data_IF_248914354552
#
_entry.id   IF_248914354552
#
_cell.length_a   1.000
_cell.length_b   1.000
_cell.length_c   1.000
_cell.angle_alpha   90.00
_cell.angle_beta   90.00
_cell.angle_gamma   90.00
#
_symmetry.space_group_name_H-M   'P 1'
#
loop_
_entity.id
_entity.type
_entity.pdbx_description
1 polymer ?
#
# COMPACT_ATOMS: atom_id res chain seq x y z
N UNK A 1 -8.64 -57.04 -47.47
CA UNK A 1 -7.85 -56.75 -46.19
C UNK A 1 -7.05 -54.91 -45.90
N UNK A 2 -6.59 -54.23 -46.96
CA UNK A 2 -6.11 -53.02 -46.60
C UNK A 2 -6.81 -52.09 -46.29
N UNK A 3 -8.18 -51.22 -46.24
CA UNK A 3 -9.05 -51.13 -45.88
C UNK A 3 -9.14 -50.34 -44.54
N UNK A 4 -9.64 -51.66 -44.02
CA UNK A 4 -9.68 -51.64 -43.09
C UNK A 4 -8.89 -51.37 -41.79
N UNK A 5 -7.35 -51.62 -42.33
CA UNK A 5 -6.28 -51.13 -41.35
C UNK A 5 -6.38 -50.10 -41.47
N UNK A 6 -6.15 -48.99 -42.42
CA UNK A 6 -6.67 -47.62 -42.36
C UNK A 6 -7.49 -47.15 -42.00
N UNK A 7 -8.43 -47.61 -41.46
CA UNK A 7 -9.96 -46.97 -41.00
C UNK A 7 -9.82 -47.01 -39.53
N UNK A 8 -8.99 -48.27 -39.06
CA UNK A 8 -8.70 -48.21 -37.81
C UNK A 8 -7.29 -47.59 -37.68
N UNK A 9 -6.35 -47.33 -37.87
CA UNK A 9 -5.45 -46.04 -37.83
C UNK A 9 -6.08 -45.12 -37.45
N UNK A 10 -6.60 -44.11 -38.42
CA UNK A 10 -7.06 -42.88 -38.65
C UNK A 10 -8.41 -42.66 -37.14
N UNK A 11 -9.18 -44.03 -36.44
CA UNK A 11 -9.44 -43.75 -35.20
C UNK A 11 -8.19 -43.58 -34.35
N UNK A 12 -7.88 -44.13 -34.13
CA UNK A 12 -6.76 -44.59 -32.99
C UNK A 12 -6.23 -42.86 -32.83
N UNK A 13 -5.77 -42.46 -34.55
CA UNK A 13 -5.03 -41.31 -34.15
C UNK A 13 -5.85 -39.95 -33.52
N UNK A 14 -7.29 -39.91 -33.85
CA UNK A 14 -8.14 -39.19 -33.72
C UNK A 14 -8.19 -39.31 -32.22
N UNK A 15 -8.33 -40.28 -31.67
CA UNK A 15 -8.60 -40.41 -30.08
C UNK A 15 -7.54 -39.98 -29.64
N UNK A 16 -6.34 -40.64 -29.89
CA UNK A 16 -5.16 -40.24 -29.45
C UNK A 16 -4.65 -38.14 -29.22
N UNK A 17 -4.95 -37.59 -30.37
CA UNK A 17 -4.93 -36.03 -29.99
C UNK A 17 -5.67 -35.90 -29.74
N UNK A 18 -7.18 -36.22 -29.29
CA UNK A 18 -8.10 -35.66 -28.33
C UNK A 18 -8.01 -35.99 -27.03
N UNK A 19 -7.31 -37.12 -26.41
CA UNK A 19 -6.50 -37.57 -25.34
C UNK A 19 -5.21 -36.44 -24.60
N UNK A 20 -4.55 -35.80 -25.85
CA UNK A 20 -3.79 -34.98 -25.91
C UNK A 20 -3.89 -33.82 -25.78
N UNK A 21 -4.92 -33.64 -26.27
CA UNK A 21 -5.18 -31.64 -26.53
C UNK A 21 -6.18 -31.70 -24.84
N UNK A 22 -6.73 -32.79 -24.36
CA UNK A 22 -7.67 -32.76 -23.07
C UNK A 22 -6.59 -32.88 -21.86
N UNK A 23 -5.27 -33.86 -22.15
CA UNK A 23 -4.60 -33.57 -21.25
C UNK A 23 -3.95 -32.30 -21.30
N UNK A 24 -3.09 -31.33 -22.10
CA UNK A 24 -2.98 -30.27 -22.68
C UNK A 24 -3.51 -29.03 -21.81
N UNK A 25 -5.13 -29.14 -21.69
CA UNK A 25 -6.51 -28.17 -21.10
C UNK A 25 -6.16 -28.63 -19.56
N UNK A 26 -5.59 -29.70 -18.72
CA UNK A 26 -5.84 -30.07 -17.63
C UNK A 26 -4.46 -29.12 -17.15
N UNK A 27 -3.49 -30.02 -17.81
CA UNK A 27 -2.03 -29.10 -17.37
C UNK A 27 -2.25 -27.90 -17.85
N UNK A 28 -2.84 -26.90 -18.12
CA UNK A 28 -3.24 -25.41 -18.60
C UNK A 28 -4.41 -24.85 -17.22
N UNK A 29 -5.08 -25.38 -17.11
CA UNK A 29 -5.70 -25.19 -16.10
C UNK A 29 -5.26 -25.37 -14.63
N UNK A 30 -4.20 -27.05 -14.27
CA UNK A 30 -3.70 -26.70 -12.91
C UNK A 30 -2.65 -25.79 -12.88
N UNK A 31 -2.02 -25.45 -13.91
CA UNK A 31 -0.87 -24.16 -13.61
C UNK A 31 -1.76 -23.41 -13.56
N UNK A 32 -3.07 -22.25 -13.79
CA UNK A 32 -3.59 -21.07 -13.59
C UNK A 32 -4.19 -21.73 -11.81
N UNK A 33 -4.15 -23.17 -11.67
CA UNK A 33 -4.83 -22.96 -9.96
C UNK A 33 -3.69 -22.83 -9.36
N UNK A 34 -2.41 -23.16 -9.49
CA UNK A 34 -1.50 -23.33 -9.08
C UNK A 34 -0.61 -21.60 -9.09
N UNK A 35 -0.91 -20.68 -10.11
CA UNK A 35 -0.68 -19.57 -9.54
C UNK A 35 -1.95 -18.32 -9.33
N UNK A 36 -3.24 -18.80 -9.34
CA UNK A 36 -4.02 -18.13 -8.35
C UNK A 36 -3.31 -18.31 -7.12
N UNK A 37 -3.45 -19.61 -6.72
CA UNK A 37 -2.83 -20.31 -5.21
C UNK A 37 -1.75 -19.75 -4.87
N UNK A 38 -0.81 -19.55 -5.15
CA UNK A 38 0.42 -18.53 -4.76
C UNK A 38 0.06 -17.28 -4.81
N UNK A 39 -0.81 -16.60 -5.70
CA UNK A 39 -0.82 -15.02 -5.28
C UNK A 39 -2.11 -15.17 -3.99
N UNK A 40 -2.66 -15.74 -3.78
CA UNK A 40 -3.60 -15.99 -2.80
C UNK A 40 -2.69 -16.19 -1.62
N UNK A 41 -1.61 -17.13 -1.95
CA UNK A 41 -0.82 -17.17 -0.19
C UNK A 41 0.16 -15.99 -0.12
N UNK A 42 0.63 -15.24 -1.21
CA UNK A 42 1.33 -13.87 -0.77
C UNK A 42 0.31 -13.18 -0.46
N UNK A 43 -1.05 -12.68 -0.87
CA UNK A 43 -1.49 -11.91 -0.09
C UNK A 43 -2.10 -11.69 1.20
N UNK A 44 -2.47 -13.47 1.55
CA UNK A 44 -2.17 -13.61 3.01
C UNK A 44 -1.37 -13.83 3.74
N UNK A 45 0.26 -13.74 3.47
CA UNK A 45 1.43 -13.51 3.92
C UNK A 45 1.67 -11.62 4.30
N UNK A 46 1.35 -11.03 3.05
CA UNK A 46 1.16 -9.76 3.57
C UNK A 46 0.38 -9.07 4.23
N UNK A 47 -0.87 -9.42 4.44
CA UNK A 47 -2.04 -9.33 5.72
C UNK A 47 -1.46 -9.58 6.99
N UNK A 48 -0.55 -10.79 6.98
CA UNK A 48 -0.14 -11.50 8.63
C UNK A 48 0.95 -10.17 8.70
N UNK A 49 1.53 -10.15 7.79
CA UNK A 49 3.05 -9.40 7.96
C UNK A 49 2.46 -7.88 8.60
N UNK A 50 1.46 -7.34 7.94
CA UNK A 50 0.69 -5.86 8.04
C UNK A 50 0.38 -6.09 9.59
N UNK A 51 -0.23 -6.80 9.79
CA UNK A 51 -0.93 -7.17 11.04
C UNK A 51 -0.27 -7.06 12.30
N UNK A 52 1.14 -8.41 12.16
CA UNK A 52 2.54 -7.64 13.25
C UNK A 52 2.76 -6.60 13.48
N UNK A 53 3.36 -6.31 11.93
CA UNK A 53 3.76 -4.48 12.22
C UNK A 53 2.98 -3.73 12.80
N UNK A 54 1.28 -3.41 12.98
CA UNK A 54 0.64 -3.36 13.65
C UNK A 54 0.28 -3.18 15.00
N UNK A 55 0.53 -4.47 15.53
CA UNK A 55 0.77 -5.00 16.44
C UNK A 55 2.01 -4.48 17.39
N UNK A 56 2.98 -4.50 16.49
CA UNK A 56 4.45 -3.91 17.58
C UNK A 56 4.22 -2.30 17.42
N UNK A 57 3.56 -1.66 16.42
CA UNK A 57 3.49 0.05 16.91
C UNK A 57 1.95 -0.06 17.56
N UNK A 58 1.51 -0.23 17.79
CA UNK A 58 0.38 -0.40 18.77
C UNK A 58 1.23 -0.82 20.17
N UNK A 59 2.07 -2.06 20.76
CA UNK A 59 2.72 -1.97 22.02
C UNK A 59 3.37 -0.98 22.35
N UNK A 60 4.52 -0.59 21.32
CA UNK A 60 5.33 0.83 21.20
C UNK A 60 4.45 2.07 21.64
N UNK A 61 3.08 2.12 21.45
CA UNK A 61 2.58 3.55 21.47
C UNK A 61 2.16 3.59 23.17
N UNK A 62 1.77 2.34 23.80
CA UNK A 62 1.12 2.16 25.04
C UNK A 62 2.80 1.96 25.98
N UNK A 63 3.73 1.38 25.37
CA UNK A 63 5.10 1.61 26.26
C UNK A 63 6.03 2.50 26.09
N UNK A 64 6.44 3.54 26.36
CA UNK A 64 7.42 4.09 26.06
C UNK A 64 8.80 3.94 25.95
N UNK A 65 9.46 2.65 26.56
CA UNK A 65 10.54 2.10 26.42
C UNK A 65 10.60 1.58 25.11
N UNK A 66 9.56 0.83 24.78
CA UNK A 66 9.97 -0.02 23.38
C UNK A 66 8.96 0.92 22.30
N UNK A 67 8.84 2.41 22.67
CA UNK A 67 8.66 3.30 21.80
C UNK A 67 9.55 3.85 21.52
N UNK A 68 10.93 3.83 22.42
CA UNK A 68 12.52 4.34 22.38
C UNK A 68 13.05 3.39 21.11
N UNK A 69 12.89 2.44 21.49
CA UNK A 69 13.03 1.17 20.10
C UNK A 69 13.17 1.66 18.73
N UNK A 70 11.97 1.85 18.82
CA UNK A 70 11.28 2.12 17.37
C UNK A 70 11.71 3.50 16.74
N UNK A 71 11.93 4.27 17.31
CA UNK A 71 12.75 5.70 17.22
C UNK A 71 13.63 6.09 16.63
N UNK A 72 13.85 6.31 15.21
CA UNK A 72 15.10 6.93 14.70
C UNK A 72 15.23 8.46 14.88
N UNK A 73 14.74 9.41 15.96
CA UNK A 73 14.90 10.75 15.85
C UNK A 73 14.82 11.09 17.18
N UNK A 74 15.80 11.89 17.56
CA UNK A 74 15.41 12.37 19.29
C UNK A 74 14.00 13.35 19.72
N UNK A 75 13.39 12.74 20.82
CA UNK A 75 12.18 13.56 21.00
C UNK A 75 12.31 13.38 22.53
N UNK A 76 12.73 14.42 22.92
CA UNK A 76 12.12 14.72 24.76
C UNK A 76 10.79 14.20 25.35
N UNK A 77 10.00 14.25 24.40
CA UNK A 77 8.70 14.01 24.69
C UNK A 77 8.04 12.29 24.32
N UNK A 78 7.34 11.96 25.48
CA UNK A 78 7.09 10.61 24.94
C UNK A 78 5.46 10.97 24.35
N UNK A 79 4.69 11.53 24.53
CA UNK A 79 3.76 12.47 23.89
C UNK A 79 3.57 12.48 22.56
N UNK A 80 4.79 12.90 22.34
CA UNK A 80 5.43 13.36 20.77
C UNK A 80 5.92 11.98 19.97
N UNK A 81 6.55 11.29 20.73
CA UNK A 81 6.97 10.05 20.32
C UNK A 81 5.54 8.90 19.97
N UNK A 82 4.82 9.09 20.64
CA UNK A 82 3.42 8.23 20.64
C UNK A 82 2.90 8.69 19.24
N UNK A 83 2.71 10.61 19.24
CA UNK A 83 2.00 10.79 18.12
C UNK A 83 2.87 10.40 16.99
N UNK A 84 3.91 10.31 16.59
CA UNK A 84 4.79 9.94 14.97
C UNK A 84 4.27 8.19 15.33
N UNK A 85 4.50 7.65 16.21
CA UNK A 85 4.07 5.96 15.88
C UNK A 85 2.63 5.65 15.34
N UNK A 86 1.54 6.62 15.90
CA UNK A 86 0.43 6.48 15.59
C UNK A 86 0.55 7.15 13.84
N UNK A 87 0.77 8.33 13.41
CA UNK A 87 1.01 8.73 12.71
C UNK A 87 1.52 7.79 11.33
N UNK A 88 2.51 7.17 11.60
CA UNK A 88 3.61 6.20 11.23
C UNK A 88 2.56 4.61 10.53
N UNK A 89 1.54 4.91 11.99
CA UNK A 89 0.77 3.55 11.37
C UNK A 89 -0.41 3.52 10.77
N UNK A 90 -0.93 5.05 10.47
CA UNK A 90 -2.37 5.22 9.88
C UNK A 90 -1.80 5.48 8.29
N UNK A 91 -0.54 5.77 8.13
CA UNK A 91 0.55 5.79 6.65
C UNK A 91 0.56 5.02 6.04
N UNK A 92 1.32 4.04 7.07
CA UNK A 92 1.44 2.76 6.72
C UNK A 92 -0.02 1.63 6.07
N UNK A 93 -0.92 1.76 7.25
CA UNK A 93 -2.06 1.68 6.86
C UNK A 93 -2.84 2.02 5.33
N UNK A 94 -3.22 2.84 5.70
CA UNK A 94 -4.12 3.82 3.81
C UNK A 94 -2.69 2.91 2.95
N UNK A 95 -1.46 2.91 2.93
CA UNK A 95 -0.52 2.83 1.84
C UNK A 95 -1.06 1.42 1.69
N UNK A 96 -1.02 0.43 2.44
CA UNK A 96 -1.27 -1.13 2.47
C UNK A 96 -2.62 -1.40 1.85
N UNK A 97 -3.55 -0.26 2.09
CA UNK A 97 -4.70 -0.67 1.46
C UNK A 97 -4.76 -0.56 0.38
N UNK A 98 -4.05 1.00 -0.09
CA UNK A 98 -3.90 1.37 -1.75
C UNK A 98 -2.74 -0.57 -2.69
N UNK A 99 -2.04 -0.70 -2.06
CA UNK A 99 -1.32 -2.22 -2.24
C UNK A 99 -2.27 -3.13 -2.99
N UNK A 100 -2.84 -3.47 -1.73
CA UNK A 100 -3.98 -4.31 -1.52
C UNK A 100 -4.84 -4.34 -2.64
N UNK A 101 -5.15 -3.34 -3.14
CA UNK A 101 -6.19 -2.63 -4.18
C UNK A 101 -7.86 -3.00 -3.61
N UNK A 102 -7.76 -2.56 -2.02
CA UNK A 102 -8.62 -2.06 -1.34
C UNK A 102 -8.91 -0.65 -1.35
N UNK A 103 -8.05 0.32 -2.06
CA UNK A 103 -8.18 1.67 -2.56
C UNK A 103 -7.87 2.01 -3.67
N UNK A 104 -8.17 2.32 -4.76
CA UNK A 104 -7.70 3.37 -5.60
C UNK A 104 -6.76 4.43 -5.30
N UNK A 105 -6.16 5.14 -6.54
CA UNK A 105 -5.37 6.09 -6.37
C UNK A 105 -5.38 7.61 -5.53
N UNK A 106 -7.06 8.05 -6.16
CA UNK A 106 -8.14 9.01 -6.12
C UNK A 106 -8.27 8.93 -4.08
N UNK A 107 -8.52 7.04 -4.10
CA UNK A 107 -8.72 7.49 -2.38
C UNK A 107 -7.72 7.55 -1.12
N UNK A 108 -6.61 6.69 -1.90
CA UNK A 108 -5.38 7.34 -1.22
C UNK A 108 -5.21 8.60 -1.22
N UNK A 109 -5.36 9.45 -2.24
CA UNK A 109 -4.78 10.83 -2.45
C UNK A 109 -5.63 11.59 -1.62
N UNK A 110 -7.47 11.32 -1.18
CA UNK A 110 -8.37 11.62 -0.01
C UNK A 110 -7.74 11.42 1.32
N UNK A 111 -7.19 10.03 1.22
CA UNK A 111 -6.76 9.80 2.70
C UNK A 111 -5.48 10.37 3.15
N UNK A 112 -4.84 10.50 2.39
CA UNK A 112 -3.52 11.46 2.43
C UNK A 112 -3.73 13.12 3.22
N UNK A 113 -4.28 13.22 2.30
CA UNK A 113 -4.81 14.54 2.12
C UNK A 113 -5.76 15.02 3.25
N UNK A 114 -6.51 14.04 4.50
CA UNK A 114 -6.80 14.24 5.53
C UNK A 114 -5.98 14.34 6.76
N UNK A 115 -5.07 13.61 6.91
CA UNK A 115 -3.75 13.37 7.41
C UNK A 115 -2.78 14.83 7.07
N UNK A 116 -2.52 14.94 6.07
CA UNK A 116 -1.93 16.11 6.16
C UNK A 116 -2.85 17.48 6.73
N UNK A 117 -3.54 17.66 6.80
CA UNK A 117 -4.21 18.81 7.99
C UNK A 117 -3.70 18.39 9.48
N UNK A 118 -3.55 17.41 9.98
CA UNK A 118 -2.86 17.26 11.04
C UNK A 118 -1.41 17.67 11.58
N UNK A 119 -1.16 18.40 12.42
CA UNK A 119 0.32 19.15 12.58
C UNK A 119 0.91 18.14 13.55
N UNK A 120 0.24 17.57 14.11
CA UNK A 120 1.85 16.25 14.22
C UNK A 120 1.72 15.27 13.23
N UNK A 121 0.72 15.05 12.18
CA UNK A 121 1.10 14.05 11.04
C UNK A 121 2.26 14.88 10.34
N UNK A 122 2.17 16.21 10.03
CA UNK A 122 3.50 17.10 9.06
C UNK A 122 4.52 17.10 10.05
N UNK A 123 4.52 17.10 11.59
CA UNK A 123 5.93 16.98 12.24
C UNK A 123 6.72 15.49 11.93
N UNK A 124 5.51 14.31 11.96
CA UNK A 124 6.06 13.12 11.64
C UNK A 124 6.46 13.33 10.26
N UNK A 125 5.79 13.65 9.11
CA UNK A 125 6.23 13.57 8.13
C UNK A 125 7.57 14.20 8.01
N UNK A 126 7.80 15.41 8.41
CA UNK A 126 9.26 16.31 8.44
C UNK A 126 10.46 15.15 8.41
N UNK A 127 10.04 14.65 10.04
CA UNK A 127 10.86 13.72 10.99
C UNK A 127 11.45 12.92 10.10
N UNK A 128 10.61 11.75 9.31
CA UNK A 128 11.26 11.04 8.74
C UNK A 128 12.13 11.45 7.03
N UNK A 129 11.58 12.60 7.13
CA UNK A 129 12.23 13.03 5.77
C UNK A 129 13.85 12.18 5.30
N UNK A 130 15.00 12.17 6.35
CA UNK A 130 15.88 11.56 5.83
C UNK A 130 15.65 10.08 5.32
N UNK A 131 14.94 9.29 6.22
CA UNK A 131 15.09 8.15 5.39
C UNK A 131 14.23 7.84 4.48
N UNK A 132 13.23 8.74 4.21
CA UNK A 132 12.54 8.86 2.50
C UNK A 132 13.47 9.18 1.42
N UNK A 133 14.27 10.14 1.75
CA UNK A 133 15.51 10.48 1.09
C UNK A 133 16.29 9.43 0.55
N UNK A 134 16.36 8.22 1.12
CA UNK A 134 17.04 6.95 0.70
C UNK A 134 16.41 6.11 -0.31
N UNK A 135 14.64 6.56 -0.52
CA UNK A 135 14.38 5.65 -1.23
C UNK A 135 14.75 5.97 -2.51
N UNK A 136 14.60 4.86 -3.92
CA UNK A 136 14.48 5.29 -4.84
C UNK A 136 13.53 6.15 -5.66
N UNK A 137 14.09 6.97 -6.71
CA UNK A 137 12.93 8.07 -7.34
C UNK A 137 11.52 7.42 -7.74
N UNK A 138 12.34 6.18 -8.90
CA UNK A 138 11.05 5.34 -9.18
C UNK A 138 10.60 4.35 -8.32
N UNK A 139 10.47 4.12 -7.37
CA UNK A 139 9.80 3.31 -6.74
C UNK A 139 8.45 4.09 -6.07
N UNK A 140 7.65 2.73 -5.76
CA UNK A 140 6.49 3.19 -5.72
C UNK A 140 6.18 4.14 -4.13
N UNK A 141 6.62 3.35 -3.39
CA UNK A 141 6.87 4.93 -1.92
C UNK A 141 7.43 6.06 -2.22
N UNK A 142 8.47 6.26 -3.03
CA UNK A 142 9.02 7.28 -3.62
C UNK A 142 7.77 8.36 -4.47
N UNK A 143 7.14 7.92 -5.25
CA UNK A 143 6.17 8.30 -5.81
C UNK A 143 4.51 8.87 -4.87
N UNK A 144 4.70 8.02 -4.02
CA UNK A 144 3.39 8.59 -2.88
C UNK A 144 4.08 9.39 -2.11
N UNK A 145 5.18 9.56 -1.72
CA UNK A 145 6.05 10.48 -0.58
C UNK A 145 6.39 12.04 -1.60
N UNK A 146 6.23 11.51 -2.65
CA UNK A 146 5.64 13.00 -3.05
C UNK A 146 4.34 13.85 -3.79
N UNK A 147 4.19 12.68 -3.70
CA UNK A 147 2.48 12.78 -3.37
C UNK A 147 2.05 13.74 -1.92
N UNK A 148 2.17 13.29 -1.19
CA UNK A 148 2.81 14.18 0.70
C UNK A 148 2.94 15.07 0.32
N UNK A 149 4.33 15.09 -0.58
CA UNK A 149 4.88 16.48 0.32
C UNK A 149 4.21 17.48 -0.99
N UNK A 150 3.77 16.97 -2.02
CA UNK A 150 2.65 17.92 -2.72
C UNK A 150 1.17 18.38 -2.02
N UNK A 151 0.71 17.71 -0.62
CA UNK A 151 -0.42 18.05 -0.63
C UNK A 151 0.02 18.74 0.75
N UNK A 152 1.11 18.79 1.15
CA UNK A 152 1.43 19.63 2.31
C UNK A 152 1.91 20.84 1.86
N UNK A 153 2.36 20.82 0.67
CA UNK A 153 2.77 22.52 0.14
C UNK A 153 1.31 23.19 -0.13
N UNK A 154 0.63 22.27 -0.96
CA UNK A 154 -0.93 22.91 -1.63
C UNK A 154 -1.65 23.83 -0.22
N UNK A 155 -1.55 22.81 0.86
CA UNK A 155 -2.29 23.04 2.18
C UNK A 155 -2.07 24.18 2.75
N UNK A 156 -0.33 24.40 2.91
CA UNK A 156 -0.15 25.68 3.62
C UNK A 156 -0.65 26.84 2.75
N UNK A 157 -0.30 26.57 1.30
CA UNK A 157 -0.53 27.68 -0.06
C UNK A 157 -2.23 27.93 0.60
N UNK A 158 -2.67 27.14 1.00
CA UNK A 158 -4.59 27.49 0.84
C UNK A 158 -4.45 28.17 2.40
N UNK A 159 -3.68 28.40 3.19
CA UNK A 159 -3.88 28.53 4.37
C UNK A 159 -3.21 29.91 4.67
N UNK A 160 -2.39 30.24 3.71
CA UNK A 160 -1.88 31.54 3.79
C UNK A 160 -2.82 32.26 2.78
N UNK A 161 -3.78 31.75 1.88
CA UNK A 161 -4.59 32.52 0.82
C UNK A 161 -5.89 32.36 2.04
N UNK A 162 -6.28 31.72 2.66
CA UNK A 162 -7.40 32.00 4.04
C UNK A 162 -7.33 33.37 5.13
N UNK A 163 -6.10 33.41 5.50
CA UNK A 163 -5.75 33.84 6.08
C UNK A 163 -5.28 35.72 5.27
N UNK A 164 -5.08 36.09 3.88
CA UNK A 164 -5.11 37.07 3.27
C UNK A 164 -6.35 37.68 3.42
N UNK A 165 -7.76 36.56 3.29
CA UNK A 165 -9.10 37.19 3.13
C UNK A 165 -9.91 37.75 4.46
N UNK A 166 -9.23 37.67 5.55
CA UNK A 166 -9.94 37.84 7.42
C UNK A 166 -9.65 39.11 7.42
N UNK A 167 -8.96 39.58 7.17
CA UNK A 167 -8.52 41.28 7.53
C UNK A 167 -8.97 42.27 6.43
N UNK A 168 -10.66 42.31 7.33
CA UNK A 168 -11.48 43.50 6.89
C UNK A 168 -12.09 43.58 7.99
N UNK A 169 -11.85 45.06 8.39
CA UNK A 169 -12.64 45.40 9.96
C UNK A 169 -13.76 45.46 9.21
N UNK A 170 -15.02 45.16 9.73
CA UNK A 170 -16.10 45.52 9.40
C UNK A 170 -16.34 46.57 9.29
N UNK A 171 -17.35 47.59 8.75
CA UNK A 171 -17.33 49.08 8.41
C UNK A 171 -18.53 49.50 9.91
N UNK A 172 -17.85 50.39 11.06
CA UNK A 172 -18.85 50.73 12.08
C UNK A 172 -19.28 51.65 11.36
N UNK A 173 -20.90 51.65 11.72
CA UNK A 173 -22.16 52.13 12.01
C UNK A 173 -21.72 53.26 12.27
#
# INVERSE_FOLDING_TARGET
MRSLGLAAAAVAAVVLTGLAARQRRLEDVCRQLVEVQRAESRRAGLVDYQRLQLGLLERAIDDPELAAVLSTFETDSAAHLRQHLFANALYSNALFGYRMGMATREELHGHLRVLCRSAAFRTYWESTRPHRASLRDDSEEGRIGRMVDSLIHDLDAAGEAEEWFVVGEPPTE
#
